data_IF_027637755141
#
_entry.id   IF_027637755141
#
_cell.length_a   1.000
_cell.length_b   1.000
_cell.length_c   1.000
_cell.angle_alpha   90.00
_cell.angle_beta   90.00
_cell.angle_gamma   90.00
#
_symmetry.space_group_name_H-M   'P 1'
#
loop_
_entity.id
_entity.type
_entity.pdbx_description
1 polymer ?
#
# COMPACT_ATOMS: atom_id res chain seq x y z
N UNK A 1 10.24 -0.05 -7.87
CA UNK A 1 8.72 -0.49 -7.45
C UNK A 1 9.69 -1.31 -5.79
N UNK A 2 10.16 -2.33 -5.99
CA UNK A 2 10.43 -3.15 -5.37
C UNK A 2 10.87 -3.01 -3.70
N UNK A 3 11.97 -1.67 -4.04
CA UNK A 3 12.57 -1.29 -3.10
C UNK A 3 11.80 -0.60 -2.19
N UNK A 4 10.79 0.27 -2.91
CA UNK A 4 10.00 1.27 -1.96
C UNK A 4 9.23 0.62 -1.29
N UNK A 5 8.50 -0.91 -1.60
CA UNK A 5 7.66 -2.22 -0.91
C UNK A 5 8.59 -2.27 0.43
N UNK A 6 10.05 -2.66 -0.05
CA UNK A 6 10.90 -3.55 0.74
C UNK A 6 10.93 -2.48 1.94
N UNK A 7 11.52 -1.09 1.33
CA UNK A 7 11.40 0.10 2.36
C UNK A 7 10.23 0.24 3.44
N UNK A 8 9.12 -0.34 3.17
CA UNK A 8 7.74 0.59 3.52
C UNK A 8 7.39 -0.44 4.99
N UNK A 9 7.70 -1.67 5.38
CA UNK A 9 8.01 -2.63 6.04
C UNK A 9 8.39 -1.74 7.35
N UNK A 10 9.72 -1.13 7.08
CA UNK A 10 10.64 -0.77 8.09
C UNK A 10 9.67 0.81 8.44
N UNK A 11 9.30 1.25 7.34
CA UNK A 11 8.49 2.88 7.93
C UNK A 11 6.92 2.71 8.73
N UNK A 12 6.32 1.70 8.62
CA UNK A 12 5.04 1.38 8.85
C UNK A 12 5.62 0.66 10.50
N UNK A 13 6.83 0.10 10.54
CA UNK A 13 6.92 -0.36 11.94
C UNK A 13 7.60 1.24 12.92
N UNK A 14 8.44 1.96 12.52
CA UNK A 14 8.65 3.18 12.56
C UNK A 14 7.62 4.02 12.89
N UNK A 15 6.61 4.28 12.40
CA UNK A 15 5.32 4.94 12.76
C UNK A 15 4.76 4.57 13.97
N UNK A 16 4.26 2.98 13.69
CA UNK A 16 3.36 2.57 14.24
C UNK A 16 3.90 1.82 15.67
N UNK A 17 5.19 2.46 16.04
CA UNK A 17 5.56 1.92 17.44
C UNK A 17 5.11 2.71 18.78
N UNK A 18 4.27 3.49 18.46
CA UNK A 18 3.56 4.53 19.68
C UNK A 18 1.77 4.01 18.98
N UNK A 19 1.22 4.61 19.62
CA UNK A 19 -0.68 4.36 20.02
C UNK A 19 -0.59 5.66 18.97
N UNK A 20 -0.67 6.60 18.67
CA UNK A 20 -0.53 7.86 18.50
C UNK A 20 -0.21 7.54 16.96
N UNK A 21 1.07 6.75 16.25
CA UNK A 21 1.42 6.32 15.28
C UNK A 21 0.41 5.05 14.45
N UNK A 22 -0.07 4.32 15.52
CA UNK A 22 -1.28 3.55 15.45
C UNK A 22 -2.08 4.07 14.66
N UNK A 23 -2.51 5.50 15.50
CA UNK A 23 -3.77 6.05 14.96
C UNK A 23 -3.22 6.69 13.73
N UNK A 24 -2.12 7.36 13.64
CA UNK A 24 -1.99 7.90 12.31
C UNK A 24 -2.00 7.21 10.95
N UNK A 25 -1.31 5.89 11.01
CA UNK A 25 -0.97 4.60 10.45
C UNK A 25 -2.91 4.87 9.65
N UNK A 26 -3.82 3.82 10.67
CA UNK A 26 -5.38 4.06 10.49
C UNK A 26 -5.63 5.09 9.47
N UNK A 27 -5.48 6.67 10.03
CA UNK A 27 -6.12 7.40 9.44
C UNK A 27 -5.51 7.31 7.83
N UNK A 28 -4.10 7.52 7.63
CA UNK A 28 -3.55 7.40 6.28
C UNK A 28 -4.37 6.38 5.50
N UNK A 29 -4.36 5.02 5.86
CA UNK A 29 -5.40 4.38 4.87
C UNK A 29 -6.71 4.21 5.32
N UNK A 30 -7.31 5.27 5.92
CA UNK A 30 -8.50 6.02 5.82
C UNK A 30 -9.12 3.93 6.01
N UNK A 31 -8.57 3.54 7.36
CA UNK A 31 -9.81 2.15 8.25
C UNK A 31 -10.54 2.52 8.34
N UNK A 32 -11.75 1.44 8.63
CA UNK A 32 -12.86 1.73 9.35
C UNK A 32 -12.59 1.98 10.76
N UNK A 33 -11.78 0.86 11.52
CA UNK A 33 -11.50 0.60 12.57
C UNK A 33 -9.91 1.11 12.89
N UNK A 34 -9.74 1.54 14.21
CA UNK A 34 -8.81 1.36 14.61
C UNK A 34 -7.53 0.10 14.53
N UNK A 35 -6.22 0.07 14.42
CA UNK A 35 -5.31 -1.02 14.12
C UNK A 35 -4.71 -1.09 15.57
N UNK A 36 -4.74 -2.48 15.78
CA UNK A 36 -4.65 -2.97 17.32
C UNK A 36 -2.55 -3.30 17.19
N UNK A 37 -2.65 -3.49 16.09
CA UNK A 37 -0.88 -3.75 15.73
C UNK A 37 -0.39 -3.27 14.30
N UNK A 38 0.85 -3.57 14.67
CA UNK A 38 1.62 -3.04 13.21
C UNK A 38 1.27 -4.20 12.69
N UNK A 39 1.20 -5.15 12.87
CA UNK A 39 1.06 -6.45 12.27
C UNK A 39 0.10 -7.19 11.52
N UNK A 40 -1.07 -6.32 11.96
CA UNK A 40 -2.63 -6.55 11.26
C UNK A 40 -2.14 -5.87 10.00
N UNK A 41 -2.17 -4.19 9.86
CA UNK A 41 -1.55 -3.82 8.48
C UNK A 41 -0.64 -4.41 7.80
N UNK A 42 0.68 -4.96 8.11
CA UNK A 42 1.03 -5.56 7.32
C UNK A 42 0.86 -7.02 7.08
N UNK A 43 0.28 -7.87 7.21
CA UNK A 43 -0.60 -9.39 7.12
C UNK A 43 -1.62 -8.46 5.59
N UNK A 44 -2.24 -7.63 6.28
CA UNK A 44 -3.52 -7.37 5.16
C UNK A 44 -2.73 -6.32 4.15
N UNK A 45 -1.48 -6.02 3.81
CA UNK A 45 -0.55 -5.43 2.56
C UNK A 45 -0.16 -6.95 2.12
N UNK A 46 0.17 -8.04 2.95
CA UNK A 46 0.98 -9.14 2.39
C UNK A 46 0.13 -9.62 1.30
N UNK A 47 -1.22 -10.10 2.22
CA UNK A 47 -2.34 -10.75 1.24
C UNK A 47 -2.71 -10.19 0.01
N UNK A 48 -3.17 -8.57 -0.45
CA UNK A 48 -3.35 -7.97 -1.20
C UNK A 48 -2.20 -7.94 -2.31
N UNK A 49 -0.88 -8.16 -1.85
CA UNK A 49 0.13 -8.70 -2.15
C UNK A 49 -0.22 -9.78 -3.33
N UNK A 50 -0.10 -10.50 -2.32
CA UNK A 50 -0.32 -11.96 -3.03
C UNK A 50 -1.49 -12.13 -3.97
N UNK A 51 -2.64 -11.19 -3.81
CA UNK A 51 -4.02 -11.29 -4.65
C UNK A 51 -3.60 -10.83 -6.01
N UNK A 52 -2.73 -9.58 -5.73
CA UNK A 52 -2.51 -9.06 -7.06
C UNK A 52 -1.49 -10.02 -8.41
N UNK A 53 -0.47 -10.69 -7.34
CA UNK A 53 0.11 -11.39 -8.09
C UNK A 53 -0.50 -13.01 -8.57
N UNK A 54 -1.24 -13.06 -8.22
CA UNK A 54 -2.39 -14.04 -8.59
C UNK A 54 -3.52 -13.33 -9.73
N UNK A 55 -3.45 -12.38 -9.99
CA UNK A 55 -4.32 -11.90 -10.92
C UNK A 55 -4.30 -10.98 -11.38
N UNK A 56 -2.44 -10.94 -12.27
CA UNK A 56 -1.46 -9.91 -13.01
C UNK A 56 -2.42 -10.56 -14.56
N UNK A 57 -3.43 -10.64 -14.83
CA UNK A 57 -4.29 -10.95 -16.08
C UNK A 57 -3.58 -9.43 -17.04
N UNK A 58 -3.60 -10.27 -18.49
CA UNK A 58 -3.06 -9.10 -19.60
C UNK A 58 -4.98 -8.23 -20.06
N UNK A 59 -5.74 -7.97 -18.86
CA UNK A 59 -7.14 -7.32 -19.52
C UNK A 59 -7.58 -6.93 -18.53
N UNK A 60 -8.80 -6.20 -18.44
CA UNK A 60 -9.55 -5.83 -16.93
C UNK A 60 -10.10 -6.77 -16.90
N UNK A 61 -9.96 -7.15 -15.12
CA UNK A 61 -11.04 -8.25 -14.55
C UNK A 61 -11.91 -7.76 -13.60
N UNK A 62 -12.66 -8.66 -12.86
CA UNK A 62 -14.01 -8.43 -11.81
C UNK A 62 -14.01 -9.90 -10.83
N UNK A 63 -13.04 -10.69 -11.18
CA UNK A 63 -12.75 -11.63 -10.72
C UNK A 63 -12.91 -11.86 -8.77
N UNK A 64 -11.66 -11.27 -8.00
CA UNK A 64 -11.32 -10.52 -6.86
C UNK A 64 -11.92 -9.29 -6.60
N UNK A 65 -11.38 -8.14 -7.61
CA UNK A 65 -11.91 -7.08 -7.53
C UNK A 65 -12.30 -6.27 -9.06
N UNK A 66 -12.38 -4.92 -8.78
CA UNK A 66 -12.27 -4.83 -10.16
C UNK A 66 -10.69 -4.06 -10.20
N UNK A 67 -10.44 -4.33 -11.36
CA UNK A 67 -8.75 -4.40 -11.57
C UNK A 67 -8.54 -4.06 -12.96
N UNK A 68 -7.80 -3.58 -13.49
CA UNK A 68 -7.07 -2.97 -14.76
C UNK A 68 -6.23 -4.25 -15.26
N UNK A 69 -6.00 -4.07 -16.74
CA UNK A 69 -4.82 -4.85 -17.08
C UNK A 69 -3.67 -4.79 -16.44
N UNK A 70 -2.85 -5.72 -16.25
CA UNK A 70 -1.69 -5.70 -15.38
C UNK A 70 -1.97 -5.17 -14.32
N UNK A 71 -2.61 -5.56 -13.54
CA UNK A 71 -3.09 -4.61 -11.90
C UNK A 71 -1.27 -4.93 -11.33
N UNK A 72 -0.39 -5.81 -11.30
CA UNK A 72 0.87 -5.74 -10.48
C UNK A 72 1.60 -4.68 -11.41
N UNK A 73 0.93 -4.11 -12.51
CA UNK A 73 2.43 -3.36 -12.93
C UNK A 73 1.42 -1.98 -12.44
N UNK A 74 0.13 -1.77 -12.85
CA UNK A 74 -0.42 -0.25 -12.27
C UNK A 74 -0.13 -0.02 -11.05
N UNK A 75 -0.37 -0.84 -9.89
CA UNK A 75 0.32 -1.01 -8.44
C UNK A 75 1.93 -0.34 -8.32
N UNK A 76 2.72 -0.84 -9.42
CA UNK A 76 3.79 -0.65 -9.02
C UNK A 76 4.34 1.05 -10.15
N UNK A 77 3.23 1.23 -10.70
CA UNK A 77 3.26 2.42 -11.47
C UNK A 77 2.62 3.55 -10.31
N UNK A 78 1.98 3.45 -9.44
CA UNK A 78 1.46 4.12 -8.59
C UNK A 78 2.09 4.49 -7.48
N UNK A 79 3.12 3.17 -6.94
CA UNK A 79 3.94 3.12 -5.80
C UNK A 79 5.40 4.42 -6.73
N UNK A 80 5.89 4.03 -7.24
CA UNK A 80 6.59 4.66 -8.08
C UNK A 80 6.88 5.67 -8.39
N UNK A 81 5.70 6.42 -9.09
CA UNK A 81 5.22 7.80 -9.57
C UNK A 81 5.39 8.34 -8.37
N UNK A 82 6.54 9.84 -9.20
CA UNK A 82 7.04 10.77 -8.70
C UNK A 82 6.14 11.66 -7.94
N UNK A 83 5.71 11.37 -6.16
CA UNK A 83 5.10 12.88 -5.55
C UNK A 83 6.40 13.49 -5.49
N UNK A 84 6.61 15.10 -5.95
CA UNK A 84 7.29 16.14 -6.00
C UNK A 84 7.87 15.70 -5.19
N UNK A 85 9.11 16.45 -5.98
CA UNK A 85 10.20 16.47 -4.80
C UNK A 85 10.03 16.99 -3.25
N UNK A 86 10.67 15.92 -2.38
CA UNK A 86 11.29 16.40 -1.01
C UNK A 86 11.71 15.31 -0.79
N UNK A 87 12.51 15.49 0.64
CA UNK A 87 13.83 14.84 0.85
C UNK A 87 13.67 13.19 1.37
N UNK A 88 14.69 12.50 0.74
CA UNK A 88 15.17 11.08 1.38
C UNK A 88 15.18 11.24 2.24
N UNK A 89 13.80 10.12 2.40
CA UNK A 89 13.88 9.15 3.95
C UNK A 89 12.28 10.33 4.93
N UNK A 90 11.42 10.36 4.29
CA UNK A 90 10.59 10.43 5.20
C UNK A 90 9.56 9.29 5.10
N UNK A 91 9.27 8.66 6.06
CA UNK A 91 8.50 7.41 6.27
C UNK A 91 6.89 7.36 6.04
N UNK A 92 6.54 8.76 6.68
CA UNK A 92 5.42 8.75 6.01
C UNK A 92 4.68 8.63 4.39
N UNK A 93 5.98 9.20 3.79
CA UNK A 93 6.04 9.42 2.16
C UNK A 93 5.79 8.31 1.48
N UNK A 94 6.19 7.21 1.95
CA UNK A 94 6.82 5.61 1.41
C UNK A 94 5.47 5.03 1.55
N UNK A 95 4.72 5.42 3.30
CA UNK A 95 3.86 4.31 3.59
C UNK A 95 2.81 5.12 2.43
N UNK A 96 2.43 6.62 2.09
CA UNK A 96 1.86 6.89 1.31
C UNK A 96 1.62 6.77 -0.04
N UNK A 97 3.05 6.76 -0.52
CA UNK A 97 3.38 5.74 -2.18
C UNK A 97 2.86 3.94 -2.11
N UNK A 98 2.70 3.49 -1.03
CA UNK A 98 1.75 2.42 -0.92
C UNK A 98 0.63 2.45 -0.34
N UNK A 99 -0.27 3.66 -0.15
CA UNK A 99 -1.09 3.57 -0.54
C UNK A 99 -1.92 3.69 -1.90
N UNK A 100 -1.34 4.97 -2.45
CA UNK A 100 -1.63 4.88 -3.96
C UNK A 100 -1.44 3.40 -4.72
N UNK A 101 -0.48 2.60 -4.05
CA UNK A 101 -0.58 1.32 -4.82
C UNK A 101 -1.89 0.77 -4.36
N UNK A 102 -2.09 -0.09 -3.51
CA UNK A 102 -3.30 -0.43 -2.93
C UNK A 102 -4.14 0.22 -2.91
N UNK A 103 -4.60 1.45 -4.02
CA UNK A 103 -5.79 1.82 -4.32
C UNK A 103 -6.08 1.07 -5.51
N UNK A 104 -5.10 0.44 -6.73
CA UNK A 104 -5.55 -0.14 -7.81
C UNK A 104 -6.06 -1.35 -7.22
N UNK A 105 -6.46 -1.85 -6.04
CA UNK A 105 -7.22 -3.07 -5.49
C UNK A 105 -7.95 -2.59 -4.81
N UNK A 106 -8.53 -1.90 -4.21
CA UNK A 106 -9.40 -1.37 -3.34
C UNK A 106 -10.04 0.08 -3.80
N UNK A 107 -10.09 0.32 -4.45
CA UNK A 107 -10.52 1.61 -5.11
C UNK A 107 -10.00 1.81 -6.62
N UNK A 108 -10.23 1.04 -7.41
CA UNK A 108 -10.18 1.24 -8.71
C UNK A 108 -11.02 2.17 -9.41
N UNK A 109 -12.04 1.64 -9.60
CA UNK A 109 -13.67 1.60 -9.89
C UNK A 109 -14.23 2.87 -8.88
#
# INVERSE_FOLDING_TARGET
CVDIVRSSWGAINRIGSTASGLQRLGNLFKLCNPLKSVDELKNWLLDMYGNIAMVDYPYPTSFLADLPAFPARVFCSNVTSAILRLRKNDDEDVVRRIIKGTNVFFNYT
#
